data_IF_843814590689
#
_entry.id   IF_843814590689
#
_cell.length_a   1.000
_cell.length_b   1.000
_cell.length_c   1.000
_cell.angle_alpha   90.00
_cell.angle_beta   90.00
_cell.angle_gamma   90.00
#
_symmetry.space_group_name_H-M   'P 1'
#
loop_
_entity.id
_entity.type
_entity.pdbx_description
1 polymer ?
#
# COMPACT_ATOMS: atom_id res chain seq x y z
N UNK A 1 21.16 12.53 5.21
CA UNK A 1 19.84 11.35 5.80
C UNK A 1 19.38 11.54 7.10
N UNK A 2 18.27 11.69 7.50
CA UNK A 2 18.70 11.57 9.11
C UNK A 2 19.32 10.21 9.97
N UNK A 3 18.92 8.85 9.01
CA UNK A 3 19.47 8.02 9.78
C UNK A 3 20.51 7.58 9.51
N UNK A 4 21.02 8.44 8.58
CA UNK A 4 22.64 7.91 8.66
C UNK A 4 23.31 8.77 9.81
N UNK A 5 23.16 10.05 10.16
CA UNK A 5 23.47 10.75 11.08
C UNK A 5 23.46 10.37 11.90
N UNK A 6 21.81 9.91 12.42
CA UNK A 6 21.57 8.64 13.85
C UNK A 6 22.35 7.28 13.85
N UNK A 7 23.08 6.43 12.86
CA UNK A 7 23.66 5.62 12.64
C UNK A 7 24.74 5.94 13.42
N UNK A 8 25.22 6.93 12.64
CA UNK A 8 27.12 7.25 13.27
C UNK A 8 26.75 7.80 14.39
N UNK A 9 25.60 8.43 14.91
CA UNK A 9 25.74 8.41 16.31
C UNK A 9 25.60 7.54 17.37
N UNK A 10 24.87 6.84 17.06
CA UNK A 10 24.29 5.89 17.93
C UNK A 10 25.48 4.67 17.75
N UNK A 11 26.52 4.37 17.20
CA UNK A 11 26.82 3.28 16.55
C UNK A 11 28.39 3.99 16.80
N UNK A 12 29.20 5.03 16.70
CA UNK A 12 30.54 5.21 16.27
C UNK A 12 30.91 5.18 15.03
N UNK A 13 30.44 4.53 14.41
CA UNK A 13 31.19 4.22 12.47
C UNK A 13 30.35 4.82 11.78
N UNK A 14 30.93 4.53 9.85
CA UNK A 14 29.75 4.35 9.30
C UNK A 14 28.66 3.20 8.90
N UNK A 15 27.89 3.54 8.33
CA UNK A 15 26.82 2.77 8.19
C UNK A 15 27.44 1.38 6.78
N UNK A 16 27.39 0.07 7.01
CA UNK A 16 27.79 -0.51 6.04
C UNK A 16 27.05 -0.64 4.67
N UNK A 17 26.02 0.03 5.10
CA UNK A 17 24.92 -0.24 3.28
C UNK A 17 23.51 0.49 3.79
N UNK A 18 23.09 1.31 2.64
CA UNK A 18 21.68 1.64 2.88
C UNK A 18 20.35 1.33 2.23
N UNK A 19 19.22 0.99 2.60
CA UNK A 19 18.32 -0.38 2.14
C UNK A 19 17.20 0.95 1.85
N UNK A 20 16.78 0.95 0.65
CA UNK A 20 16.03 2.09 0.54
C UNK A 20 14.71 1.12 -0.51
N UNK A 21 13.63 1.41 0.21
CA UNK A 21 11.90 0.88 -0.73
C UNK A 21 11.14 1.94 -0.74
N UNK A 22 10.78 2.10 -2.23
CA UNK A 22 9.76 3.23 -2.22
C UNK A 22 8.60 3.34 -1.53
N UNK A 23 7.72 4.13 -1.37
CA UNK A 23 6.42 4.29 -1.20
C UNK A 23 5.30 3.88 -2.50
N UNK A 24 3.96 3.45 -2.35
CA UNK A 24 3.17 3.25 -3.40
C UNK A 24 1.95 4.18 -3.13
N UNK A 25 1.57 4.79 -4.26
CA UNK A 25 0.00 4.92 -4.67
C UNK A 25 -0.91 4.14 -5.28
N UNK A 26 -1.63 3.92 -5.55
CA UNK A 26 -2.92 3.26 -6.39
C UNK A 26 -3.73 3.89 -6.39
N UNK A 27 -4.15 4.66 -8.07
CA UNK A 27 -5.10 5.03 -8.09
C UNK A 27 -5.97 4.63 -8.55
N UNK A 28 -6.10 3.44 -9.11
CA UNK A 28 -7.09 2.25 -9.78
C UNK A 28 -6.69 1.18 -8.97
N UNK A 29 -8.11 0.52 -8.38
CA UNK A 29 -7.48 -1.19 -8.10
C UNK A 29 -7.53 -1.57 -6.55
N UNK A 30 -8.41 -0.05 -5.91
CA UNK A 30 -8.83 -0.19 -4.10
C UNK A 30 -9.50 -1.60 -4.05
N UNK A 31 -8.58 -2.53 -2.87
CA UNK A 31 -9.60 -3.86 -1.74
C UNK A 31 -9.67 -4.74 -3.28
N UNK A 32 -8.96 -4.82 -4.38
CA UNK A 32 -8.89 -5.80 -5.97
C UNK A 32 -8.21 -6.72 -5.05
N UNK A 33 -6.69 -6.56 -4.96
CA UNK A 33 -5.70 -7.57 -4.69
C UNK A 33 -6.05 -8.73 -3.88
N UNK A 34 -6.73 -8.73 -2.62
CA UNK A 34 -6.94 -10.02 -1.54
C UNK A 34 -8.28 -10.52 -2.13
N UNK A 35 -9.07 -10.17 -3.42
CA UNK A 35 -9.74 -11.11 -4.11
C UNK A 35 -9.61 -11.82 -5.68
N UNK A 36 -8.17 -11.41 -5.80
CA UNK A 36 -7.77 -12.11 -6.99
C UNK A 36 -7.73 -11.19 -8.25
N UNK A 37 -7.90 -9.98 -7.87
CA UNK A 37 -8.59 -9.13 -9.04
C UNK A 37 -7.09 -8.24 -9.58
N UNK A 38 -7.27 -7.30 -10.46
CA UNK A 38 -6.43 -6.42 -11.14
C UNK A 38 -6.03 -5.69 -10.43
N UNK A 39 -5.25 -4.69 -10.27
CA UNK A 39 -4.67 -3.68 -9.86
C UNK A 39 -3.78 -2.58 -10.51
N UNK A 40 -3.78 -1.57 -10.26
CA UNK A 40 -2.94 -0.42 -10.90
C UNK A 40 -1.81 0.13 -9.72
N UNK A 41 -0.28 0.46 -10.09
CA UNK A 41 0.40 1.84 -9.08
C UNK A 41 0.86 2.24 -9.40
N UNK A 42 1.48 3.08 -8.71
CA UNK A 42 2.92 3.53 -8.94
C UNK A 42 3.97 3.54 -8.03
N UNK A 43 5.10 3.38 -7.50
CA UNK A 43 5.85 3.93 -6.38
C UNK A 43 6.17 5.45 -6.75
N UNK A 44 6.66 5.88 -5.85
CA UNK A 44 6.55 7.31 -5.74
C UNK A 44 8.62 7.80 -5.12
N UNK A 45 9.13 8.50 -5.48
CA UNK A 45 10.25 9.02 -4.68
C UNK A 45 10.47 9.38 -2.91
N UNK A 46 9.85 8.71 -2.65
CA UNK A 46 9.66 9.49 -1.26
C UNK A 46 9.33 7.79 -0.51
N UNK A 47 10.11 6.92 0.58
CA UNK A 47 9.80 5.48 1.35
C UNK A 47 10.49 5.55 2.45
N UNK A 48 10.85 4.57 2.62
CA UNK A 48 11.62 3.83 3.89
C UNK A 48 12.94 4.13 4.00
N UNK A 49 14.36 4.80 4.58
CA UNK A 49 15.47 4.18 4.33
C UNK A 49 15.81 3.73 5.70
N UNK A 50 16.61 2.36 5.42
CA UNK A 50 17.45 2.03 6.79
C UNK A 50 18.52 2.17 6.26
N UNK A 51 19.51 2.82 7.51
CA UNK A 51 21.38 2.92 7.62
C UNK A 51 21.53 1.67 8.24
N UNK A 52 22.27 0.38 8.12
CA UNK A 52 22.47 -0.11 8.58
C UNK A 52 23.91 -1.27 8.87
N UNK A 53 24.17 -1.83 10.03
CA UNK A 53 25.76 -2.36 9.65
C UNK A 53 25.39 -3.86 10.29
N UNK A 54 26.10 -4.39 9.83
CA UNK A 54 25.99 -6.12 10.46
C UNK A 54 26.59 -5.98 11.38
N UNK A 55 25.45 -7.80 12.02
CA UNK A 55 26.30 -7.81 13.56
C UNK A 55 26.13 -9.45 13.77
N UNK A 56 27.58 -9.70 13.92
CA UNK A 56 28.05 -10.93 13.77
C UNK A 56 27.36 -12.31 14.54
N UNK A 57 26.97 -11.90 15.95
CA UNK A 57 26.14 -12.15 16.83
C UNK A 57 24.85 -12.55 17.06
N UNK A 58 24.10 -12.53 15.54
CA UNK A 58 22.83 -13.00 15.57
C UNK A 58 22.23 -12.10 15.76
N UNK A 59 21.90 -10.73 16.68
CA UNK A 59 21.34 -9.94 17.14
C UNK A 59 20.58 -8.71 16.26
N UNK A 60 19.20 -8.69 15.91
CA UNK A 60 18.77 -7.60 15.18
C UNK A 60 18.63 -6.37 16.64
N UNK A 61 19.23 -5.03 16.46
CA UNK A 61 18.60 -4.47 17.09
C UNK A 61 18.55 -2.96 16.15
N UNK A 62 16.88 -2.34 16.13
CA UNK A 62 16.96 -1.11 15.14
C UNK A 62 16.27 -0.15 16.02
N UNK A 63 16.29 1.41 15.38
CA UNK A 63 15.82 2.55 15.86
C UNK A 63 14.94 3.47 15.13
N UNK A 64 13.77 3.40 15.25
CA UNK A 64 12.99 4.54 14.14
C UNK A 64 13.65 5.69 14.36
N UNK A 65 13.30 6.31 13.56
CA UNK A 65 13.54 8.38 13.72
C UNK A 65 11.82 8.70 14.04
N UNK A 66 11.14 7.83 13.67
CA UNK A 66 9.44 8.41 13.87
C UNK A 66 9.03 7.67 14.75
N UNK A 67 8.98 6.66 15.59
CA UNK A 67 8.88 6.07 16.69
C UNK A 67 9.76 6.33 17.80
N UNK A 68 8.96 6.26 19.11
CA UNK A 68 10.09 6.35 20.47
C UNK A 68 10.01 4.87 20.84
N UNK A 69 11.85 4.43 21.29
CA UNK A 69 12.21 2.63 21.42
C UNK A 69 12.66 2.03 20.55
N UNK A 70 13.94 1.83 21.23
CA UNK A 70 14.68 0.81 20.33
C UNK A 70 14.22 -0.62 20.13
N UNK A 71 13.91 -1.67 19.19
CA UNK A 71 13.91 -2.88 18.77
C UNK A 71 14.89 -3.92 18.98
N UNK A 72 14.93 -4.99 19.68
CA UNK A 72 15.98 -5.69 19.65
C UNK A 72 15.24 -7.35 19.60
N UNK A 73 15.94 -8.20 19.06
CA UNK A 73 15.88 -9.50 19.21
C UNK A 73 17.26 -10.03 18.51
N UNK A 74 17.27 -12.06 18.57
CA UNK A 74 17.73 -12.68 17.79
C UNK A 74 17.34 -13.28 16.80
N UNK A 75 17.96 -13.79 15.90
CA UNK A 75 17.51 -14.49 14.55
C UNK A 75 17.25 -15.59 15.11
N UNK A 76 17.31 -16.55 15.88
CA UNK A 76 17.42 -17.55 16.03
C UNK A 76 16.21 -17.72 16.79
N UNK A 77 15.63 -16.96 17.86
CA UNK A 77 15.09 -16.57 18.65
C UNK A 77 14.17 -15.56 18.74
N UNK A 78 13.59 -15.34 17.47
CA UNK A 78 12.80 -13.95 17.40
C UNK A 78 11.64 -14.58 17.91
N UNK A 79 10.54 -13.62 18.32
CA UNK A 79 9.51 -14.08 19.05
C UNK A 79 8.30 -14.83 18.09
N UNK A 80 7.63 -15.36 18.35
CA UNK A 80 7.06 -16.22 17.92
C UNK A 80 5.59 -15.56 17.76
N UNK A 81 5.08 -14.86 18.56
CA UNK A 81 3.58 -13.19 18.61
C UNK A 81 4.05 -12.30 18.40
N UNK A 82 3.26 -11.58 17.89
CA UNK A 82 3.64 -10.10 18.23
C UNK A 82 3.43 -9.45 19.03
N UNK A 83 4.25 -8.47 19.27
CA UNK A 83 4.59 -7.90 20.29
C UNK A 83 3.50 -6.17 20.74
N UNK A 84 2.77 -5.92 19.86
CA UNK A 84 2.35 -5.03 19.68
C UNK A 84 3.39 -3.65 19.64
N UNK A 85 4.31 -3.86 18.82
CA UNK A 85 4.93 -2.77 18.96
C UNK A 85 5.30 -2.48 17.23
N UNK A 86 5.73 -1.39 16.62
CA UNK A 86 6.44 -1.11 15.29
C UNK A 86 7.00 -2.22 14.54
N UNK A 87 8.10 -2.87 15.59
CA UNK A 87 8.95 -3.57 14.98
C UNK A 87 8.34 -5.00 14.57
N UNK A 88 6.76 -5.82 14.90
CA UNK A 88 6.36 -6.67 14.52
C UNK A 88 6.14 -7.22 13.32
N UNK A 89 6.33 -5.87 12.02
CA UNK A 89 6.40 -6.21 10.72
C UNK A 89 7.85 -6.63 10.66
N UNK A 90 8.93 -6.39 11.40
CA UNK A 90 10.44 -6.25 11.28
C UNK A 90 10.64 -8.22 11.65
N UNK A 91 9.91 -8.68 12.78
CA UNK A 91 9.91 -9.51 13.46
C UNK A 91 9.51 -11.03 12.38
N UNK A 92 7.99 -10.56 12.02
CA UNK A 92 7.90 -11.08 10.78
C UNK A 92 8.36 -11.41 9.77
N UNK A 93 8.87 -10.51 9.31
CA UNK A 93 9.82 -10.61 8.11
C UNK A 93 11.00 -11.43 8.43
N UNK A 94 12.04 -11.35 9.64
CA UNK A 94 13.06 -12.15 9.66
C UNK A 94 12.63 -13.66 9.74
N UNK A 95 11.05 -13.86 10.75
CA UNK A 95 10.56 -15.28 10.56
C UNK A 95 10.21 -15.98 9.33
N UNK A 96 9.78 -14.81 8.34
CA UNK A 96 9.81 -15.38 6.75
C UNK A 96 11.13 -15.64 6.14
N UNK A 97 11.74 -15.20 6.46
CA UNK A 97 12.68 -15.30 6.00
C UNK A 97 13.53 -16.63 6.20
N UNK A 98 13.27 -16.99 7.50
CA UNK A 98 14.23 -17.23 8.02
C UNK A 98 14.03 -19.35 8.03
N UNK A 99 12.79 -19.01 7.63
CA UNK A 99 12.16 -20.58 7.56
C UNK A 99 12.84 -21.19 5.91
N UNK A 100 12.82 -20.00 4.98
CA UNK A 100 13.75 -20.66 3.59
C UNK A 100 15.07 -20.63 3.48
N UNK A 101 15.95 -19.35 4.43
CA UNK A 101 17.12 -19.18 4.49
C UNK A 101 18.02 -19.44 6.01
N UNK A 102 19.38 -20.05 6.16
CA UNK A 102 19.93 -20.23 7.23
C UNK A 102 20.50 -18.61 7.63
N UNK A 103 20.00 -18.02 8.60
CA UNK A 103 20.58 -16.76 9.07
C UNK A 103 21.90 -16.72 9.87
N UNK A 104 23.11 -15.75 10.02
CA UNK A 104 23.96 -16.33 10.95
C UNK A 104 24.13 -14.77 11.47
N UNK A 105 23.86 -13.78 10.63
CA UNK A 105 24.27 -12.55 10.83
C UNK A 105 22.98 -11.34 10.92
N UNK A 106 22.94 -10.46 12.31
CA UNK A 106 21.93 -10.23 12.30
C UNK A 106 22.30 -8.50 11.77
N UNK A 107 21.59 -7.11 12.56
CA UNK A 107 21.82 -6.10 11.89
C UNK A 107 21.83 -5.46 12.92
N UNK A 108 22.22 -4.26 13.22
CA UNK A 108 22.32 -2.92 13.58
C UNK A 108 21.68 -1.68 12.87
N UNK A 109 20.69 -0.98 13.03
CA UNK A 109 20.25 0.03 11.86
C UNK A 109 19.52 1.13 12.76
N UNK A 110 19.32 2.28 11.54
CA UNK A 110 18.26 3.10 11.98
C UNK A 110 17.37 3.65 10.70
N UNK A 111 16.20 3.46 10.88
CA UNK A 111 14.53 3.55 9.99
C UNK A 111 14.63 4.97 10.01
N UNK A 112 14.74 5.56 9.09
CA UNK A 112 13.59 7.15 8.37
C UNK A 112 12.70 6.84 7.58
N UNK A 113 11.16 6.71 7.88
CA UNK A 113 10.11 7.28 6.41
C UNK A 113 10.58 9.04 6.48
N UNK A 114 10.24 9.09 5.27
CA UNK A 114 10.58 10.59 4.43
C UNK A 114 9.18 11.05 4.69
N UNK A 115 7.89 10.25 4.59
CA UNK A 115 6.63 11.38 4.66
C UNK A 115 6.12 10.85 6.33
N UNK A 116 4.82 11.43 6.56
CA UNK A 116 4.05 11.28 8.02
C UNK A 116 3.38 9.69 7.10
N UNK A 117 2.80 8.66 8.46
CA UNK A 117 2.88 7.32 8.70
C UNK A 117 0.97 7.73 8.28
N UNK A 118 0.67 6.90 7.32
CA UNK A 118 -0.15 6.03 7.01
C UNK A 118 -0.82 6.18 5.34
N UNK A 119 -1.67 5.17 5.27
CA UNK A 119 -2.38 5.44 3.80
C UNK A 119 -1.23 5.17 2.61
N UNK A 120 0.05 5.22 2.73
CA UNK A 120 1.17 5.27 1.63
C UNK A 120 1.72 3.85 1.43
N UNK A 121 1.15 2.58 2.39
CA UNK A 121 1.56 0.97 2.28
C UNK A 121 3.72 1.28 3.26
N UNK A 122 3.43 1.64 4.26
CA UNK A 122 4.15 1.86 4.70
C UNK A 122 4.79 1.20 5.22
N UNK A 123 4.18 0.26 5.87
CA UNK A 123 4.50 -1.55 6.37
C UNK A 123 4.82 -1.97 5.32
N UNK A 124 4.82 -2.38 4.19
CA UNK A 124 5.01 -3.76 2.82
C UNK A 124 5.98 -2.29 2.77
N UNK A 125 6.59 -1.18 2.84
CA UNK A 125 8.08 -0.36 2.44
C UNK A 125 9.00 -0.43 3.58
N UNK A 126 8.51 -0.80 4.77
CA UNK A 126 9.35 -1.18 5.87
C UNK A 126 10.04 -2.56 5.89
N UNK A 127 9.12 -3.30 5.53
CA UNK A 127 9.46 -5.04 5.40
C UNK A 127 10.44 -5.29 4.28
N UNK A 128 10.12 -4.67 3.39
CA UNK A 128 10.62 -4.93 1.96
C UNK A 128 12.38 -4.19 2.40
N UNK A 129 12.37 -2.97 2.85
CA UNK A 129 13.45 -2.17 3.12
C UNK A 129 14.53 -3.16 4.14
N UNK A 130 13.98 -3.31 4.82
CA UNK A 130 14.53 -4.38 6.36
C UNK A 130 15.22 -5.91 5.29
N UNK A 131 13.84 -6.51 4.72
CA UNK A 131 14.38 -8.15 4.03
C UNK A 131 15.50 -7.68 3.12
N UNK A 132 15.77 -6.49 2.33
CA UNK A 132 16.64 -6.18 2.09
C UNK A 132 18.03 -6.23 2.22
N UNK A 133 17.97 -5.49 3.55
CA UNK A 133 19.28 -5.22 4.14
C UNK A 133 19.76 -6.81 4.82
N UNK A 134 18.80 -7.28 5.61
CA UNK A 134 18.85 -8.93 6.36
C UNK A 134 19.17 -9.56 5.29
N UNK A 135 18.85 -9.67 3.70
CA UNK A 135 19.34 -10.58 2.96
C UNK A 135 20.95 -10.14 2.82
N UNK A 136 21.40 -9.12 2.24
CA UNK A 136 22.71 -7.96 2.23
C UNK A 136 23.98 -8.99 3.21
N UNK A 137 23.26 -8.49 4.40
CA UNK A 137 24.04 -9.29 5.50
C UNK A 137 24.31 -10.44 5.61
N UNK A 138 23.44 -11.36 5.08
CA UNK A 138 23.37 -12.63 5.27
C UNK A 138 23.94 -13.12 3.43
N UNK A 139 24.32 -12.32 2.62
CA UNK A 139 24.32 -13.13 1.52
C UNK A 139 23.84 -13.60 0.64
N UNK A 140 22.42 -13.33 0.96
CA UNK A 140 21.04 -14.37 0.65
C UNK A 140 20.75 -13.13 -1.03
N UNK A 141 20.43 -13.62 -1.83
CA UNK A 141 19.84 -13.30 -3.08
C UNK A 141 18.10 -13.59 -3.24
N UNK A 142 17.10 -12.92 -3.31
CA UNK A 142 15.89 -13.32 -3.32
C UNK A 142 15.86 -12.91 -4.88
N UNK A 143 14.80 -13.46 -5.51
CA UNK A 143 13.95 -13.41 -6.65
C UNK A 143 12.97 -12.01 -6.35
N UNK A 144 12.57 -11.04 -6.89
CA UNK A 144 11.03 -10.08 -7.03
C UNK A 144 10.04 -10.72 -6.71
N UNK A 145 9.87 -11.73 -7.18
CA UNK A 145 8.77 -12.81 -6.32
C UNK A 145 8.70 -13.09 -5.23
N UNK A 146 10.05 -14.10 -4.15
CA UNK A 146 11.04 -14.58 -3.15
C UNK A 146 10.34 -12.79 -2.44
N UNK A 147 10.73 -12.11 -2.39
CA UNK A 147 10.94 -10.74 -1.71
C UNK A 147 9.12 -10.27 -1.42
N UNK A 148 8.34 -10.33 -2.59
CA UNK A 148 7.23 -9.80 -1.96
C UNK A 148 6.71 -10.85 -1.39
N UNK A 149 6.41 -12.40 -2.04
CA UNK A 149 6.14 -13.72 -1.00
C UNK A 149 6.16 -13.25 0.61
N UNK A 150 8.08 -13.00 0.72
CA UNK A 150 8.53 -13.16 1.92
C UNK A 150 7.73 -12.02 3.16
N UNK A 151 7.35 -10.74 2.15
CA UNK A 151 6.74 -9.61 3.01
C UNK A 151 5.32 -9.72 2.96
N UNK A 152 4.48 -10.56 2.48
CA UNK A 152 3.12 -10.97 1.90
C UNK A 152 2.87 -11.82 3.46
N UNK A 153 3.84 -12.95 3.67
CA UNK A 153 4.11 -13.53 4.63
C UNK A 153 4.20 -13.25 5.93
N UNK A 154 5.05 -11.95 6.17
CA UNK A 154 5.22 -11.66 7.44
C UNK A 154 3.91 -10.35 7.71
N UNK A 155 3.24 -10.17 6.88
CA UNK A 155 2.23 -9.13 7.34
C UNK A 155 0.73 -9.80 7.64
N UNK A 156 0.56 -11.53 6.65
CA UNK A 156 -0.44 -12.60 6.61
C UNK A 156 -0.31 -13.22 8.32
N UNK A 157 0.86 -13.73 8.26
CA UNK A 157 0.79 -15.01 9.12
C UNK A 157 1.48 -14.72 10.69
N UNK A 158 2.63 -13.15 10.29
CA UNK A 158 2.72 -12.56 12.02
C UNK A 158 1.73 -11.73 12.39
N UNK A 159 1.66 -10.81 11.55
CA UNK A 159 1.25 -9.55 11.77
C UNK A 159 -0.68 -9.62 11.81
N UNK A 160 -0.70 -10.54 10.99
CA UNK A 160 -2.59 -10.78 11.45
C UNK A 160 -2.88 -10.04 10.83
N UNK A 161 -2.89 -8.97 9.20
CA UNK A 161 -3.45 -8.36 8.15
C UNK A 161 -3.82 -9.32 7.18
N UNK A 162 -4.74 -9.40 6.55
CA UNK A 162 -5.43 -9.76 5.65
C UNK A 162 -5.15 -9.54 4.43
N UNK A 163 -3.96 -8.91 4.02
CA UNK A 163 -4.02 -8.26 2.90
C UNK A 163 -3.50 -8.89 1.38
N UNK A 164 -3.75 -8.49 0.58
CA UNK A 164 -3.36 -8.64 -0.62
C UNK A 164 -2.05 -8.37 -0.54
N UNK A 165 -1.50 -8.87 -2.55
CA UNK A 165 -0.20 -7.79 -2.85
C UNK A 165 0.16 -7.20 -3.62
N UNK A 166 -0.67 -6.24 -3.28
CA UNK A 166 -0.63 -5.30 -3.99
C UNK A 166 0.30 -3.97 -3.53
N UNK A 167 0.15 -3.76 -2.42
CA UNK A 167 1.53 -2.69 -1.55
C UNK A 167 2.85 -3.49 -2.43
N UNK A 168 3.44 -4.51 -2.11
CA UNK A 168 4.37 -5.21 -1.76
C UNK A 168 4.87 -5.23 -3.63
N UNK A 169 3.83 -5.70 -4.67
CA UNK A 169 4.52 -5.83 -5.67
C UNK A 169 4.16 -4.51 -6.25
N UNK A 170 3.49 -3.42 -5.98
CA UNK A 170 3.59 -1.74 -6.60
C UNK A 170 5.65 -1.43 -6.04
N UNK A 171 5.50 -1.89 -4.87
CA UNK A 171 7.03 -0.97 -4.16
C UNK A 171 8.26 -2.28 -5.04
N UNK A 172 8.04 -3.34 -5.54
CA UNK A 172 8.71 -4.11 -6.28
C UNK A 172 8.68 -3.92 -7.53
N UNK A 173 7.77 -3.82 -8.21
CA UNK A 173 7.96 -4.06 -9.61
C UNK A 173 8.12 -2.29 -10.38
N UNK A 174 7.61 -1.94 -9.38
CA UNK A 174 7.35 -0.23 -10.12
C UNK A 174 8.80 0.11 -10.63
N UNK A 175 8.31 1.44 -11.99
CA UNK A 175 10.03 1.77 -12.78
C UNK A 175 9.12 3.38 -12.96
N UNK A 176 9.81 4.12 -12.87
CA UNK A 176 9.70 5.68 -13.07
C UNK A 176 8.77 5.57 -14.08
N UNK A 177 8.36 6.70 -14.27
CA UNK A 177 7.52 7.22 -15.73
C UNK A 177 6.75 5.59 -15.89
N UNK A 178 6.11 4.79 -15.34
CA UNK A 178 5.62 3.48 -16.12
C UNK A 178 4.44 3.47 -15.37
N UNK A 179 3.21 2.65 -15.32
CA UNK A 179 2.14 2.67 -14.99
C UNK A 179 2.32 0.84 -14.41
N UNK A 180 2.32 0.41 -13.25
CA UNK A 180 2.35 -0.89 -13.22
C UNK A 180 0.82 -1.38 -12.93
N UNK A 181 0.61 -2.18 -14.52
CA UNK A 181 -0.25 -3.16 -14.40
C UNK A 181 -0.20 -4.76 -14.32
N UNK A 182 -1.28 -5.50 -13.35
CA UNK A 182 -0.68 -6.81 -12.57
C UNK A 182 -2.31 -7.35 -12.16
N UNK A 183 -2.19 -8.63 -12.92
CA UNK A 183 -3.20 -9.75 -12.38
C UNK A 183 -2.84 -10.03 -11.31
N UNK A 184 -3.01 -10.19 -10.29
CA UNK A 184 -3.15 -10.68 -8.93
C UNK A 184 -3.68 -12.19 -8.61
N UNK A 185 -3.69 -12.50 -9.76
CA UNK A 185 -4.37 -14.39 -9.61
C UNK A 185 -3.05 -14.87 -10.46
N UNK A 186 -2.17 -14.91 -11.40
CA UNK A 186 -1.23 -15.37 -11.51
C UNK A 186 -0.05 -14.38 -11.60
N UNK A 187 0.34 -13.27 -11.07
CA UNK A 187 1.46 -12.70 -11.01
C UNK A 187 1.96 -12.00 -12.48
N UNK A 188 0.88 -12.29 -13.68
CA UNK A 188 1.51 -11.42 -14.75
C UNK A 188 1.32 -10.02 -14.63
N UNK A 189 1.86 -9.27 -15.34
CA UNK A 189 2.53 -7.68 -15.21
C UNK A 189 2.69 -7.16 -16.33
N UNK A 190 2.25 -5.79 -16.63
CA UNK A 190 3.08 -4.95 -17.60
C UNK A 190 3.44 -3.18 -16.98
N UNK A 191 4.74 -3.08 -17.49
CA UNK A 191 4.60 -1.72 -17.39
C UNK A 191 4.70 -0.93 -18.32
N UNK A 192 3.40 0.13 -17.98
CA UNK A 192 2.54 0.80 -19.12
C UNK A 192 3.99 2.15 -18.83
N UNK A 193 4.37 2.31 -19.93
CA UNK A 193 4.74 3.81 -19.92
C UNK A 193 4.26 4.85 -20.46
N UNK A 194 4.23 5.81 -19.57
CA UNK A 194 3.74 7.56 -19.33
C UNK A 194 4.00 7.83 -21.39
N UNK A 195 2.81 7.69 -21.54
CA UNK A 195 2.57 8.47 -23.01
C UNK A 195 3.57 9.58 -23.28
N UNK A 196 4.50 10.39 -24.36
CA UNK A 196 4.70 11.73 -24.63
C UNK A 196 3.41 12.33 -25.04
N UNK A 197 2.32 12.20 -25.32
CA UNK A 197 1.44 12.94 -25.92
C UNK A 197 0.25 13.00 -24.49
N UNK A 198 0.68 12.58 -23.48
CA UNK A 198 -0.17 12.29 -21.98
C UNK A 198 0.39 13.76 -21.14
N UNK A 199 -1.02 14.85 -20.70
CA UNK A 199 -0.25 16.01 -20.32
C UNK A 199 0.31 15.45 -19.15
N UNK A 200 1.05 16.77 -18.88
CA UNK A 200 2.03 16.36 -17.84
C UNK A 200 1.33 16.01 -16.08
N UNK A 201 1.65 15.41 -15.35
CA UNK A 201 1.36 15.27 -13.84
C UNK A 201 2.29 15.06 -13.35
N UNK A 202 1.52 15.66 -11.80
CA UNK A 202 2.70 15.36 -10.73
C UNK A 202 1.76 14.82 -9.61
N UNK A 203 2.16 14.02 -8.61
CA UNK A 203 1.22 12.98 -7.54
C UNK A 203 1.34 13.95 -6.44
N UNK A 204 -0.03 14.34 -5.97
CA UNK A 204 -0.17 15.11 -4.65
C UNK A 204 -0.52 14.26 -3.52
N UNK A 205 -0.25 14.30 -2.18
CA UNK A 205 -0.56 13.26 -0.98
C UNK A 205 -0.93 14.07 -0.05
N UNK A 206 -2.17 14.40 0.17
CA UNK A 206 -3.05 14.94 1.33
C UNK A 206 -2.70 14.65 2.77
N UNK A 207 -2.44 14.66 3.43
CA UNK A 207 -2.60 14.12 4.74
C UNK A 207 -3.24 14.43 5.89
N UNK A 208 -4.47 13.68 6.38
CA UNK A 208 -5.44 14.54 6.89
C UNK A 208 -4.64 15.22 8.60
N UNK A 209 -3.99 14.59 8.67
CA UNK A 209 -3.20 14.51 10.11
C UNK A 209 -4.06 13.60 11.49
N UNK A 210 -4.83 12.27 10.73
CA UNK A 210 -5.53 11.78 11.78
C UNK A 210 -4.82 10.47 11.78
N UNK A 211 -4.08 9.94 13.59
CA UNK A 211 -3.37 9.19 13.64
C UNK A 211 -4.08 7.66 13.90
N UNK A 212 -5.82 7.68 14.51
CA UNK A 212 -6.25 6.74 14.65
C UNK A 212 -5.71 5.23 14.66
N UNK A 213 -5.26 4.85 15.53
CA UNK A 213 -4.54 3.16 15.56
C UNK A 213 -5.88 2.08 15.76
N UNK A 214 -6.01 1.49 14.62
CA UNK A 214 -7.40 0.49 14.53
C UNK A 214 -6.57 -0.74 13.31
N UNK A 215 -6.18 -1.65 14.09
CA UNK A 215 -4.93 -2.42 13.75
C UNK A 215 -5.91 -3.87 12.72
N UNK A 216 -6.14 -4.01 11.87
CA UNK A 216 -6.19 -4.62 10.82
C UNK A 216 -8.20 -5.28 11.07
N UNK A 217 -8.91 -4.98 12.08
CA UNK A 217 -10.23 -5.50 12.75
C UNK A 217 -11.11 -4.77 11.15
N UNK A 218 -11.43 -3.60 11.03
CA UNK A 218 -12.45 -3.33 9.61
C UNK A 218 -11.95 -4.04 8.90
N UNK A 219 -10.41 -4.06 8.06
CA UNK A 219 -10.10 -4.25 6.67
C UNK A 219 -10.59 -6.00 6.79
N UNK A 220 -9.99 -6.51 7.91
CA UNK A 220 -10.00 -7.75 7.98
C UNK A 220 -11.85 -8.53 7.63
N UNK A 221 -12.62 -7.37 8.10
CA UNK A 221 -13.71 -7.92 8.23
C UNK A 221 -15.10 -7.66 6.62
N UNK A 222 -13.97 -6.78 5.95
CA UNK A 222 -14.39 -6.20 4.43
C UNK A 222 -14.01 -7.71 3.55
N UNK A 223 -12.57 -8.01 3.74
CA UNK A 223 -11.97 -8.66 3.04
C UNK A 223 -12.93 -10.24 3.53
N UNK A 224 -13.15 -10.89 5.04
CA UNK A 224 -14.37 -11.75 4.65
C UNK A 224 -15.86 -11.69 4.40
N UNK A 225 -16.11 -10.11 3.64
CA UNK A 225 -17.56 -9.90 3.51
C UNK A 225 -17.79 -10.56 1.99
N UNK A 226 -16.34 -10.26 1.31
CA UNK A 226 -15.75 -10.44 -0.01
C UNK A 226 -15.63 -12.33 0.14
N UNK A 227 -15.38 -12.65 0.61
CA UNK A 227 -14.82 -14.17 0.92
C UNK A 227 -16.32 -14.70 1.18
N UNK A 228 -17.36 -14.17 1.83
CA UNK A 228 -18.86 -14.92 2.07
C UNK A 228 -19.97 -14.20 0.89
N UNK A 229 -19.61 -13.39 0.24
CA UNK A 229 -20.34 -13.08 -0.70
C UNK A 229 -20.33 -13.99 -2.04
N UNK A 230 -18.51 -14.41 -2.65
CA UNK A 230 -18.68 -15.16 -3.52
C UNK A 230 -18.63 -17.00 -2.78
N UNK A 231 -18.73 -17.02 -2.02
CA UNK A 231 -18.82 -18.36 -1.37
C UNK A 231 -20.43 -18.61 -1.42
N UNK A 232 -21.48 -17.49 -1.16
CA UNK A 232 -22.39 -17.70 -1.15
C UNK A 232 -23.11 -17.69 -2.47
N UNK A 233 -22.44 -16.83 -3.70
CA UNK A 233 -22.96 -16.99 -4.74
C UNK A 233 -22.97 -17.93 -5.29
N UNK A 234 -21.66 -19.14 -5.55
CA UNK A 234 -21.58 -20.40 -5.66
C UNK A 234 -22.61 -20.79 -5.41
N UNK A 235 -22.68 -21.11 -4.43
CA UNK A 235 -23.76 -22.03 -3.49
C UNK A 235 -25.46 -21.78 -4.45
N UNK A 236 -25.38 -20.82 -4.63
CA UNK A 236 -26.76 -20.27 -4.99
C UNK A 236 -26.71 -20.82 -6.75
N UNK A 237 -25.84 -20.32 -7.15
CA UNK A 237 -25.53 -21.10 -8.65
C UNK A 237 -25.24 -22.30 -9.09
N UNK A 238 -25.16 -23.02 -8.15
CA UNK A 238 -24.84 -24.29 -7.87
C UNK A 238 -23.00 -24.99 -8.52
N UNK A 239 -22.59 -23.72 -8.37
CA UNK A 239 -20.84 -23.89 -8.71
C UNK A 239 -20.25 -24.69 -8.10
N UNK A 240 -19.49 -25.42 -8.22
CA UNK A 240 -18.47 -26.25 -7.53
C UNK A 240 -17.62 -25.23 -6.18
N UNK A 241 -17.48 -25.51 -4.95
CA UNK A 241 -16.68 -24.42 -4.01
C UNK A 241 -16.10 -25.14 -2.80
N UNK A 242 -14.89 -24.74 -2.84
CA UNK A 242 -14.02 -25.62 -2.20
C UNK A 242 -13.81 -24.77 -1.03
N UNK A 243 -12.84 -24.57 -0.14
CA UNK A 243 -12.73 -24.34 1.12
C UNK A 243 -13.18 -22.60 1.03
N UNK A 244 -13.63 -22.33 2.31
CA UNK A 244 -14.16 -21.14 2.21
C UNK A 244 -12.50 -20.20 2.35
N UNK A 245 -11.59 -20.54 2.84
CA UNK A 245 -10.41 -19.32 3.01
C UNK A 245 -9.74 -19.33 1.71
N UNK A 246 -10.48 -20.56 0.86
CA UNK A 246 -9.58 -20.18 -0.39
C UNK A 246 -10.54 -19.52 -1.55
N UNK A 247 -11.67 -19.46 -1.27
CA UNK A 247 -13.24 -18.71 -1.89
C UNK A 247 -12.62 -17.54 -2.55
N UNK A 248 -12.44 -16.77 -3.59
CA UNK A 248 -12.15 -15.48 -4.50
C UNK A 248 -13.52 -15.14 -5.01
N UNK A 249 -14.18 -13.39 -4.90
CA UNK A 249 -14.94 -13.18 -6.32
C UNK A 249 -14.34 -13.15 -7.67
N UNK A 250 -13.01 -12.78 -8.01
CA UNK A 250 -12.61 -13.37 -9.09
C UNK A 250 -13.51 -14.99 -9.69
N UNK A 251 -13.22 -16.42 -9.13
CA UNK A 251 -14.18 -17.37 -9.49
C UNK A 251 -15.65 -17.07 -9.59
N UNK A 252 -15.78 -16.10 -9.21
CA UNK A 252 -17.49 -15.65 -9.88
C UNK A 252 -17.81 -15.01 -10.78
N UNK A 253 -18.33 -15.32 -12.01
CA UNK A 253 -18.76 -14.41 -13.06
C UNK A 253 -19.66 -13.60 -12.52
N UNK A 254 -19.67 -12.21 -13.18
CA UNK A 254 -20.56 -11.25 -13.11
C UNK A 254 -21.99 -11.42 -13.34
N UNK A 255 -21.96 -12.19 -14.14
CA UNK A 255 -23.70 -12.39 -14.59
C UNK A 255 -23.94 -13.16 -13.49
N UNK A 256 -23.21 -13.92 -12.59
CA UNK A 256 -23.87 -14.97 -11.48
C UNK A 256 -24.34 -13.79 -10.22
N UNK A 257 -23.20 -12.85 -10.01
CA UNK A 257 -23.40 -12.06 -8.76
C UNK A 257 -24.79 -11.02 -9.29
N UNK A 258 -24.78 -10.39 -10.54
CA UNK A 258 -25.76 -9.90 -11.01
C UNK A 258 -27.27 -10.34 -10.51
N UNK A 259 -27.54 -11.69 -11.06
CA UNK A 259 -28.38 -12.86 -10.46
C UNK A 259 -28.81 -12.75 -9.61
N UNK A 260 -28.23 -12.91 -8.84
CA UNK A 260 -28.12 -13.21 -7.17
C UNK A 260 -27.73 -12.41 -5.88
N UNK A 261 -27.69 -10.93 -6.34
CA UNK A 261 -26.84 -10.28 -5.48
C UNK A 261 -28.27 -9.51 -4.69
N UNK A 262 -29.63 -9.78 -5.04
CA UNK A 262 -30.53 -9.46 -4.34
C UNK A 262 -31.08 -11.10 -2.97
N UNK A 263 -30.19 -11.34 -2.95
CA UNK A 263 -30.41 -12.82 -1.92
C UNK A 263 -28.99 -12.66 -1.02
N UNK A 264 -28.19 -11.72 -1.73
CA UNK A 264 -26.90 -11.89 -0.13
C UNK A 264 -26.94 -11.19 0.52
N UNK A 265 -26.74 -10.89 2.10
CA UNK A 265 -26.73 -9.50 2.72
C UNK A 265 -26.37 -8.34 2.02
N UNK A 266 -27.08 -6.84 2.67
CA UNK A 266 -26.96 -5.84 1.84
C UNK A 266 -25.13 -5.55 1.81
N UNK A 267 -24.79 -5.73 2.92
CA UNK A 267 -23.59 -4.95 3.14
C UNK A 267 -22.46 -6.04 1.72
N UNK A 268 -22.33 -7.41 2.27
CA UNK A 268 -22.03 -8.35 0.86
C UNK A 268 -22.15 -8.00 -0.04
N UNK A 269 -23.31 -7.53 -0.71
CA UNK A 269 -23.46 -7.37 -1.88
C UNK A 269 -23.00 -5.96 -2.72
N UNK A 270 -22.85 -5.08 -1.72
CA UNK A 270 -22.15 -3.58 -1.78
C UNK A 270 -20.42 -3.92 -1.92
N UNK A 271 -20.18 -4.69 -0.84
CA UNK A 271 -18.60 -5.67 -1.39
C UNK A 271 -17.95 -6.07 -2.34
N UNK A 272 -19.47 -6.91 -2.99
CA UNK A 272 -18.82 -7.59 -4.00
C UNK A 272 -18.94 -6.64 -5.22
N UNK A 273 -20.20 -5.87 -5.62
CA UNK A 273 -20.12 -4.62 -6.25
C UNK A 273 -19.03 -4.27 -6.17
N UNK A 274 -18.39 -3.17 -5.67
CA UNK A 274 -17.05 -2.83 -5.11
C UNK A 274 -16.39 -3.28 -6.42
N UNK A 275 -15.69 -4.64 -6.01
CA UNK A 275 -14.70 -5.86 -6.45
C UNK A 275 -15.05 -5.82 -7.61
N UNK A 276 -16.12 -6.18 -8.49
CA UNK A 276 -16.41 -6.27 -9.60
C UNK A 276 -16.30 -4.90 -11.11
N UNK A 277 -16.88 -3.82 -9.95
CA UNK A 277 -16.50 -2.68 -10.85
C UNK A 277 -15.37 -1.74 -10.94
N UNK A 278 -14.56 -2.00 -9.64
CA UNK A 278 -13.22 -1.91 -9.81
C UNK A 278 -12.21 -2.51 -10.42
N UNK A 279 -12.43 -4.12 -10.14
CA UNK A 279 -11.99 -5.19 -11.65
C UNK A 279 -12.16 -4.08 -13.18
N UNK A 280 -13.28 -3.53 -13.47
CA UNK A 280 -13.58 -3.22 -14.79
C UNK A 280 -12.98 -1.74 -14.85
N UNK A 281 -12.89 -0.88 -13.93
CA UNK A 281 -12.41 0.62 -13.48
C UNK A 281 -10.74 0.31 -13.88
N UNK A 282 -9.98 -0.88 -13.05
CA UNK A 282 -8.37 -0.87 -13.45
C UNK A 282 -8.23 -1.53 -15.07
N UNK A 283 -8.95 -2.25 -15.58
CA UNK A 283 -8.75 -2.33 -16.87
C UNK A 283 -9.20 -1.31 -18.03
N UNK A 284 -10.44 -0.47 -17.79
CA UNK A 284 -10.29 0.84 -18.91
C UNK A 284 -8.95 1.93 -18.11
N UNK A 285 -8.72 1.79 -17.11
CA UNK A 285 -7.70 2.74 -16.34
C UNK A 285 -6.35 2.27 -16.97
N UNK A 286 -5.84 1.30 -17.46
CA UNK A 286 -4.89 0.62 -18.29
C UNK A 286 -4.83 1.31 -19.36
N UNK A 287 -6.45 0.38 -20.42
CA UNK A 287 -6.28 1.46 -21.27
C UNK A 287 -6.27 3.02 -22.04
N UNK A 288 -7.12 3.69 -20.60
CA UNK A 288 -6.97 5.34 -20.57
C UNK A 288 -5.40 5.54 -20.88
N UNK A 289 -4.84 5.01 -19.44
CA UNK A 289 -3.58 5.39 -19.64
C UNK A 289 -1.91 5.08 -20.67
N UNK A 290 -2.69 4.17 -21.89
CA UNK A 290 -2.02 3.68 -22.31
C UNK A 290 -2.13 4.27 -24.27
N UNK A 291 -3.52 5.40 -24.18
CA UNK A 291 -3.88 6.29 -25.15
C UNK A 291 -2.86 8.19 -24.57
N UNK A 292 -2.80 8.11 -23.77
CA UNK A 292 -2.49 9.08 -22.91
C UNK A 292 -3.20 9.94 -22.77
N UNK A 293 -4.26 9.32 -22.15
CA UNK A 293 -5.53 10.21 -21.61
C UNK A 293 -5.56 10.24 -20.08
N UNK A 294 -4.96 11.30 -19.84
CA UNK A 294 -4.78 11.38 -18.21
C UNK A 294 -6.33 11.48 -17.19
N UNK A 295 -6.69 12.48 -18.17
CA UNK A 295 -8.53 13.24 -17.63
C UNK A 295 -9.47 11.50 -17.54
N UNK A 296 -9.83 10.92 -18.71
CA UNK A 296 -10.02 9.73 -18.54
C UNK A 296 -9.89 8.68 -17.48
N UNK A 297 -8.56 8.60 -17.18
CA UNK A 297 -7.77 8.13 -16.18
C UNK A 297 -8.05 8.36 -14.61
N UNK A 298 -7.62 9.73 -14.68
CA UNK A 298 -8.61 10.41 -13.66
C UNK A 298 -9.83 10.65 -13.01
N UNK A 299 -10.85 10.42 -14.41
CA UNK A 299 -12.37 10.31 -13.91
C UNK A 299 -12.49 8.86 -12.76
N UNK A 300 -11.98 7.75 -13.76
CA UNK A 300 -11.79 6.48 -13.34
C UNK A 300 -11.36 6.56 -12.18
N UNK A 301 -10.56 6.84 -11.41
CA UNK A 301 -9.80 7.25 -10.11
C UNK A 301 -10.73 7.75 -8.99
N UNK A 302 -11.40 9.12 -9.65
CA UNK A 302 -12.36 9.34 -8.66
C UNK A 302 -13.80 8.74 -8.20
N UNK A 303 -14.03 8.02 -9.23
CA UNK A 303 -15.03 6.93 -9.24
C UNK A 303 -14.54 5.78 -8.55
N UNK A 304 -13.30 5.16 -8.68
CA UNK A 304 -12.63 4.02 -7.29
C UNK A 304 -13.63 4.74 -5.99
N UNK A 305 -12.61 6.00 -5.61
CA UNK A 305 -12.85 6.68 -5.10
C UNK A 305 -14.37 6.89 -3.70
N UNK A 306 -15.24 7.22 -5.27
CA UNK A 306 -16.43 7.34 -4.31
C UNK A 306 -16.89 5.58 -4.50
N UNK A 307 -16.25 5.09 -4.96
CA UNK A 307 -16.97 2.83 -4.43
C UNK A 307 -16.19 2.98 -3.24
N UNK A 308 -14.95 3.20 -3.52
CA UNK A 308 -14.61 3.10 -1.94
C UNK A 308 -15.25 3.79 -0.82
N UNK A 309 -16.19 5.00 -0.40
CA UNK A 309 -17.34 5.47 -0.02
C UNK A 309 -17.54 4.89 0.66
N UNK A 310 -18.58 4.35 -0.87
CA UNK A 310 -20.31 4.06 -0.79
C UNK A 310 -20.04 2.81 -0.49
N UNK A 311 -19.46 1.66 -1.57
CA UNK A 311 -19.62 0.00 -2.03
C UNK A 311 -18.87 -0.12 -0.83
N UNK A 312 -17.71 0.00 -0.28
CA UNK A 312 -16.55 -0.43 0.46
C UNK A 312 -16.63 0.34 1.58
N UNK A 313 -17.42 1.44 2.00
CA UNK A 313 -17.72 1.60 3.55
C UNK A 313 -16.73 1.93 3.95
N UNK A 314 -15.28 2.66 3.49
CA UNK A 314 -14.04 2.91 4.27
C UNK A 314 -14.60 4.62 3.94
N UNK A 315 -12.75 5.69 4.62
CA UNK A 315 -12.90 6.73 4.95
C UNK A 315 -13.27 7.17 6.43
N UNK A 316 -12.61 7.72 6.90
CA UNK A 316 -13.27 8.95 7.78
C UNK A 316 -13.83 9.99 7.35
N UNK A 317 -14.52 10.81 8.10
CA UNK A 317 -15.56 12.17 8.29
C UNK A 317 -14.15 13.22 6.90
N UNK A 318 -12.46 12.99 7.66
CA UNK A 318 -11.23 13.93 7.36
C UNK A 318 -11.04 13.60 6.31
N UNK A 319 -11.04 12.29 5.30
CA UNK A 319 -10.76 11.77 4.60
C UNK A 319 -11.87 11.95 3.77
N UNK A 320 -12.91 11.53 3.47
CA UNK A 320 -14.16 11.65 2.88
C UNK A 320 -14.22 13.65 2.45
N UNK A 321 -14.05 14.49 3.23
CA UNK A 321 -13.71 15.71 3.05
C UNK A 321 -12.87 16.54 2.20
N UNK A 322 -11.57 15.60 2.07
CA UNK A 322 -10.46 15.89 1.39
C UNK A 322 -10.78 15.20 0.01
N UNK A 323 -11.21 14.27 -0.26
CA UNK A 323 -12.12 13.43 -1.28
C UNK A 323 -13.00 14.59 -2.48
N UNK A 324 -13.79 15.48 -1.19
CA UNK A 324 -15.00 16.17 -1.85
C UNK A 324 -13.96 17.56 -2.30
N UNK A 325 -13.30 17.79 -1.44
CA UNK A 325 -12.45 19.14 -1.89
C UNK A 325 -11.67 18.65 -3.13
N UNK A 326 -10.81 17.70 -2.84
CA UNK A 326 -10.66 17.33 -4.65
C UNK A 326 -11.52 17.63 -5.35
N UNK A 327 -12.37 16.73 -5.72
CA UNK A 327 -13.49 17.16 -6.96
C UNK A 327 -13.50 18.51 -7.19
N UNK A 328 -13.16 19.30 -6.14
CA UNK A 328 -13.59 20.50 -6.54
C UNK A 328 -12.66 21.50 -7.32
N UNK A 329 -11.75 20.86 -6.98
CA UNK A 329 -10.70 21.68 -6.72
C UNK A 329 -9.74 21.45 -8.26
N UNK A 330 -9.47 23.12 -9.42
CA UNK A 330 -9.53 22.90 -10.69
C UNK A 330 -7.79 22.21 -10.57
N UNK A 331 -7.02 21.90 -11.59
CA UNK A 331 -5.72 21.24 -11.95
C UNK A 331 -5.82 19.91 -11.52
N UNK A 332 -6.96 18.89 -10.53
CA UNK A 332 -7.17 17.65 -10.33
C UNK A 332 -7.63 16.97 -11.12
N UNK A 333 -6.67 15.98 -11.81
CA UNK A 333 -7.66 15.34 -12.94
C UNK A 333 -8.18 13.96 -12.03
N UNK A 334 -7.21 13.44 -11.12
CA UNK A 334 -7.96 12.30 -10.29
C UNK A 334 -7.57 12.07 -8.82
N UNK A 335 -8.79 11.56 -8.12
CA UNK A 335 -7.94 11.17 -6.87
C UNK A 335 -8.67 10.36 -6.11
N UNK A 336 -8.63 10.04 -5.04
CA UNK A 336 -9.00 8.34 -3.98
C UNK A 336 -8.11 8.70 -2.52
N UNK A 337 -8.69 7.90 -1.81
CA UNK A 337 -7.84 7.62 -0.51
C UNK A 337 -6.87 6.74 -0.97
N UNK A 338 -5.31 6.85 -0.39
CA UNK A 338 -4.59 6.30 -0.23
C UNK A 338 -4.54 4.56 1.01
N UNK A 339 -4.11 3.13 0.15
CA UNK A 339 -4.23 2.51 1.44
C UNK A 339 -5.70 1.90 2.01
N UNK A 340 -5.91 1.84 2.80
CA UNK A 340 -6.98 0.87 3.31
C UNK A 340 -8.43 1.85 3.63
N UNK A 341 -8.06 2.93 3.50
CA UNK A 341 -8.96 4.15 3.71
C UNK A 341 -9.47 4.52 5.44
N UNK A 342 -8.90 3.74 6.11
CA UNK A 342 -9.27 3.96 7.67
C UNK A 342 -8.05 4.84 8.51
N UNK A 343 -7.29 5.63 7.78
CA UNK A 343 -6.65 6.28 8.02
C UNK A 343 -5.73 6.68 7.28
N UNK A 344 -4.81 7.68 7.30
CA UNK A 344 -4.10 8.39 6.67
C UNK A 344 -4.48 9.75 5.15
N UNK A 345 -3.86 9.42 4.11
CA UNK A 345 -4.18 10.61 3.18
C UNK A 345 -4.64 10.38 1.73
N UNK A 346 -4.95 11.07 1.45
CA UNK A 346 -5.54 11.26 -0.07
C UNK A 346 -4.52 11.17 -1.02
N UNK A 347 -4.88 10.71 -2.31
CA UNK A 347 -3.34 10.81 -2.95
C UNK A 347 -4.14 11.39 -4.53
N UNK A 348 -3.76 11.97 -5.06
CA UNK A 348 -4.16 12.78 -6.47
C UNK A 348 -3.02 12.72 -7.55
N UNK A 349 -3.62 12.72 -8.84
CA UNK A 349 -2.89 12.94 -10.05
C UNK A 349 -3.17 14.14 -10.54
N UNK A 350 -2.35 15.55 -10.30
CA UNK A 350 -2.26 17.14 -10.68
C UNK A 350 -1.56 17.51 -11.65
N UNK A 351 -2.00 18.65 -12.70
CA UNK A 351 -1.39 19.70 -13.20
C UNK A 351 -0.45 19.70 -12.40
N UNK A 352 0.79 19.97 -12.96
CA UNK A 352 1.97 20.62 -12.05
C UNK A 352 1.69 22.18 -11.93
N UNK A 353 1.15 22.87 -13.19
CA UNK A 353 0.49 23.89 -13.50
C UNK A 353 -0.29 24.62 -12.20
N UNK A 354 -1.30 24.04 -11.66
CA UNK A 354 -1.93 24.26 -10.59
C UNK A 354 -1.51 23.92 -9.27
N UNK A 355 0.19 23.55 -8.92
CA UNK A 355 0.61 22.82 -7.87
C UNK A 355 0.34 23.89 -6.69
N UNK A 356 0.76 25.23 -6.84
CA UNK A 356 0.44 25.81 -5.28
C UNK A 356 -0.90 26.14 -5.35
N UNK A 357 -2.01 26.80 -6.60
CA UNK A 357 -3.04 26.48 -6.05
C UNK A 357 -3.74 25.76 -5.75
N UNK A 358 -3.37 24.64 -5.62
CA UNK A 358 -3.76 22.68 -5.57
C UNK A 358 -3.59 23.11 -3.91
N UNK A 359 -2.62 23.61 -3.52
CA UNK A 359 -1.95 23.50 -2.06
C UNK A 359 -2.72 24.12 -0.89
N UNK A 360 -3.00 25.78 -1.93
CA UNK A 360 -3.53 26.32 -0.90
C UNK A 360 -5.26 26.35 -0.60
N UNK A 361 -5.48 25.82 -1.79
CA UNK A 361 -7.12 25.99 -1.79
C UNK A 361 -7.65 24.51 -1.37
N UNK A 362 -6.91 23.63 -1.20
CA UNK A 362 -7.03 22.26 -0.57
C UNK A 362 -6.71 22.37 1.25
N UNK A 363 -5.70 23.43 1.52
CA UNK A 363 -5.60 23.84 3.17
C UNK A 363 -6.50 24.54 3.50
N UNK A 364 -6.68 25.87 2.84
CA UNK A 364 -7.88 26.40 2.85
C UNK A 364 -9.52 25.91 3.35
N UNK A 365 -9.65 24.95 2.55
CA UNK A 365 -11.02 24.48 2.36
C UNK A 365 -11.11 23.22 4.11
N UNK A 366 -9.65 22.46 3.61
CA UNK A 366 -9.73 21.98 4.56
C UNK A 366 -10.02 22.07 6.58
N UNK A 367 -9.00 22.97 6.73
CA UNK A 367 -8.58 23.06 7.62
C UNK A 367 -9.81 24.19 8.17
N UNK A 368 -10.49 25.15 7.37
CA UNK A 368 -12.15 25.61 7.54
C UNK A 368 -13.01 24.16 8.36
N UNK A 369 -12.64 23.48 7.85
CA UNK A 369 -14.15 22.18 8.46
C UNK A 369 -13.32 21.44 9.29
N UNK A 370 -12.06 21.38 9.57
CA UNK A 370 -11.08 20.46 10.55
C UNK A 370 -9.88 21.61 11.52
N UNK A 371 -10.22 22.61 11.73
CA UNK A 371 -9.32 23.88 12.34
C UNK A 371 -8.29 23.19 13.38
N UNK A 372 -9.14 22.31 14.29
CA UNK A 372 -8.20 21.21 15.09
C UNK A 372 -6.77 19.83 14.79
N UNK A 373 -7.17 20.72 13.31
CA UNK A 373 -6.00 19.58 12.46
C UNK A 373 -4.80 20.60 12.14
N UNK A 374 -4.77 21.79 12.19
CA UNK A 374 -3.80 22.80 11.89
C UNK A 374 -2.47 22.27 12.66
N UNK A 375 -1.31 22.50 12.04
CA UNK A 375 0.10 21.49 12.15
C UNK A 375 0.23 20.68 12.21
N UNK A 376 -0.71 19.70 11.73
CA UNK A 376 -0.66 17.85 11.74
C UNK A 376 -1.50 17.87 10.00
N UNK A 377 -1.87 17.98 9.50
CA UNK A 377 -2.37 18.33 7.97
C UNK A 377 -1.26 18.66 6.90
N UNK A 378 -0.82 18.02 5.99
CA UNK A 378 0.20 18.46 5.50
C UNK A 378 -0.04 17.95 3.74
N UNK A 379 0.13 18.74 2.52
CA UNK A 379 0.03 18.56 1.27
C UNK A 379 1.85 18.54 0.96
N UNK A 380 2.06 16.87 0.46
CA UNK A 380 3.43 16.64 -0.71
C UNK A 380 3.06 16.79 -2.01
N UNK A 381 4.13 16.50 -2.61
CA UNK A 381 3.95 16.78 -4.05
C UNK A 381 5.37 15.95 -4.38
N UNK A 382 5.11 14.61 -5.05
CA UNK A 382 6.08 13.82 -5.12
C UNK A 382 6.21 13.03 -6.70
N UNK A 383 6.87 12.67 -6.99
CA UNK A 383 6.95 11.94 -8.55
C UNK A 383 7.12 10.68 -8.61
N UNK A 384 6.72 10.40 -9.67
CA UNK A 384 7.04 8.68 -9.80
C UNK A 384 8.41 8.51 -9.71
N UNK A 385 8.57 6.86 -9.65
CA UNK A 385 9.68 6.29 -8.86
C UNK A 385 10.39 4.99 -9.67
N UNK A 386 11.14 4.55 -9.53
CA UNK A 386 11.85 3.06 -9.74
C UNK A 386 11.29 2.43 -7.99
N UNK A 387 10.93 0.88 -8.55
CA UNK A 387 10.54 0.14 -7.61
C UNK A 387 11.88 0.03 -6.44
N UNK A 388 11.83 -1.06 -5.73
CA UNK A 388 12.96 -1.67 -4.58
C UNK A 388 14.36 -1.82 -5.61
N UNK A 389 15.21 -1.08 -5.58
CA UNK A 389 16.46 -0.99 -6.46
C UNK A 389 17.22 -2.02 -6.46
N UNK A 390 17.54 -2.79 -7.16
CA UNK A 390 19.09 -4.03 -7.53
C UNK A 390 20.38 -2.94 -6.75
#
# INVERSE_FOLDING_TARGET
MQCISGFEHDYGRVPDGIAFCPYRICPIGAHSDHQHGKITGLAIDKGIHIAYGAKQNGVIELKSINFPKRAQWHISSTPSVCQGDWADYLRGATIALARKHALSVGLCGVIEGTLPIGGLSSSAAVIIAFLSALCKVNRITLSENELILAALEAERQYVGVSVGKLDQSCEVYSKKDHLLYLDTLDDSYELIQTPANMKPYEIAVFFSGVERNLVGSKFNMRVDECRSAAYALKAFAGMEYGKFEETHLREVPREVYEHYKSRLPEAWARRAEHWYTEFERVEKGAEAWRRGDIEAYGKLSFESGHSSIYNWETGSPELKALYEIMLRTDGIYGGRFSGAGFKGCCMALIDPAFKEKIAEKVTMEYLREFPQLEGKFSVHFCKSADGVMK
#
